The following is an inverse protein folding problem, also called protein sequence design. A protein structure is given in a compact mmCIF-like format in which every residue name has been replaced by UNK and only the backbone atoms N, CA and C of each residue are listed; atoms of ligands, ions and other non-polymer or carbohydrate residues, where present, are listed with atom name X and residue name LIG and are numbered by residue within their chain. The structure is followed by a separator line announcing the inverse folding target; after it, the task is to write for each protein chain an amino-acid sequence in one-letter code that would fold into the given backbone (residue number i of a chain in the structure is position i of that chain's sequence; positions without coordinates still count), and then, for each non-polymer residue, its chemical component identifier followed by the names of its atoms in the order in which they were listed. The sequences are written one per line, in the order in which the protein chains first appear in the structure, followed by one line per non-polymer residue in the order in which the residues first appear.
data_IF_009292779418
#
_entry.id   IF_009292779418
#
_cell.length_a   1.000
_cell.length_b   1.000
_cell.length_c   1.000
_cell.angle_alpha   90.00
_cell.angle_beta   90.00
_cell.angle_gamma   90.00
#
_symmetry.space_group_name_H-M   'P 1'
#
loop_
_entity.id
_entity.type
_entity.pdbx_description
1 polymer ?
#
# COMPACT_ATOMS: atom_id res chain seq x y z
N UNK A 1 -4.30 3.85 10.40
CA UNK A 1 -4.39 4.96 10.88
C UNK A 1 -5.68 4.78 11.68
N UNK A 2 -6.89 5.45 11.41
CA UNK A 2 -8.03 5.08 12.02
C UNK A 2 -7.87 3.77 13.06
N UNK A 3 -8.01 2.23 13.00
CA UNK A 3 -7.72 1.63 13.79
C UNK A 3 -6.71 1.57 15.24
N UNK A 4 -5.61 1.83 14.96
CA UNK A 4 -4.46 2.05 15.85
C UNK A 4 -5.30 3.28 16.49
N UNK A 5 -5.51 4.42 16.18
CA UNK A 5 -5.83 5.73 16.81
C UNK A 5 -7.48 5.25 17.81
N UNK A 6 -8.74 4.59 17.28
CA UNK A 6 -9.80 3.76 17.93
C UNK A 6 -9.45 2.80 18.95
N UNK A 7 -8.27 1.87 18.76
CA UNK A 7 -8.16 0.75 19.64
C UNK A 7 -6.84 0.16 19.75
N UNK A 8 -6.29 1.48 20.33
CA UNK A 8 -4.60 1.15 20.20
C UNK A 8 -4.21 0.58 21.33
N UNK A 9 -4.86 -0.38 22.46
CA UNK A 9 -4.65 -1.27 22.96
C UNK A 9 -4.76 -2.87 22.16
N UNK A 10 -5.02 -2.75 20.74
CA UNK A 10 -5.23 -4.00 20.35
C UNK A 10 -3.90 -3.87 19.24
N UNK A 11 -3.49 -2.89 19.80
CA UNK A 11 -2.26 -2.57 18.30
C UNK A 11 -0.82 -2.58 18.64
N UNK A 12 -0.22 -3.63 18.68
CA UNK A 12 1.62 -4.38 18.66
C UNK A 12 2.38 -2.80 18.11
N UNK A 13 2.66 -2.88 16.88
CA UNK A 13 2.98 -2.13 15.74
C UNK A 13 2.61 -1.92 14.24
N UNK A 14 2.48 -1.28 13.73
CA UNK A 14 1.96 -0.74 12.65
C UNK A 14 3.41 -1.24 11.09
N UNK A 15 2.83 -2.08 10.44
CA UNK A 15 3.94 -1.69 9.26
C UNK A 15 3.25 -1.83 8.32
N UNK A 16 4.02 -0.83 7.63
CA UNK A 16 3.52 -0.03 6.40
C UNK A 16 3.68 -0.24 5.20
N UNK A 17 3.57 -0.56 3.89
CA UNK A 17 4.54 -0.94 2.53
C UNK A 17 3.62 0.40 1.54
N UNK A 18 4.39 0.90 1.21
CA UNK A 18 4.15 2.35 0.58
C UNK A 18 2.87 3.00 0.61
N UNK A 19 2.40 3.26 1.88
CA UNK A 19 0.79 3.29 2.62
C UNK A 19 0.48 4.71 2.19
N UNK A 20 -0.60 4.91 1.10
CA UNK A 20 -1.54 6.29 1.16
C UNK A 20 -1.97 6.61 2.94
N UNK A 21 -1.24 7.86 3.22
CA UNK A 21 -1.86 8.42 4.47
C UNK A 21 -2.12 9.41 4.25
N UNK A 22 -3.30 9.95 4.92
CA UNK A 22 -4.41 11.16 4.80
C UNK A 22 -3.58 12.49 4.37
N UNK A 23 -2.98 12.95 4.58
CA UNK A 23 -2.01 14.07 4.80
C UNK A 23 -1.17 14.08 2.90
N UNK A 24 -1.15 12.94 2.39
CA UNK A 24 -0.50 12.82 1.31
C UNK A 24 -1.10 13.82 0.54
N UNK A 25 -2.24 13.83 0.12
CA UNK A 25 -2.90 14.94 -0.93
C UNK A 25 -2.85 15.94 -1.16
N UNK A 26 -2.66 17.01 0.43
CA UNK A 26 -2.64 18.09 0.49
C UNK A 26 -1.04 18.64 0.14
N UNK A 27 0.14 17.43 0.81
CA UNK A 27 1.82 17.83 0.78
C UNK A 27 1.89 17.61 -0.99
N UNK A 28 1.78 16.36 -1.91
CA UNK A 28 1.48 16.36 -2.68
C UNK A 28 1.18 17.50 -3.66
N UNK A 29 -0.09 18.11 -3.49
CA UNK A 29 -1.48 18.91 -4.05
C UNK A 29 -1.68 18.29 -5.45
N UNK A 30 -2.12 16.72 -4.73
CA UNK A 30 -2.98 16.22 -5.63
C UNK A 30 -4.42 15.60 -4.95
N UNK A 31 -4.60 15.14 -6.06
CA UNK A 31 -6.48 14.79 -6.30
C UNK A 31 -6.59 13.57 -5.73
N UNK A 32 -7.44 13.17 -4.92
CA UNK A 32 -7.77 11.52 -4.54
C UNK A 32 -7.97 10.87 -5.73
N UNK A 33 -7.35 9.48 -6.59
CA UNK A 33 -8.07 9.03 -7.27
C UNK A 33 -9.25 8.14 -7.49
N UNK A 34 -10.31 8.42 -8.39
CA UNK A 34 -11.14 7.90 -8.70
C UNK A 34 -11.66 7.08 -9.95
N UNK A 35 -12.46 5.84 -9.69
CA UNK A 35 -12.53 5.16 -10.53
C UNK A 35 -14.38 5.72 -11.30
N UNK A 36 -14.28 5.47 -12.48
CA UNK A 36 -15.42 5.94 -13.31
C UNK A 36 -16.69 5.19 -13.08
N UNK A 37 -17.60 5.39 -12.56
CA UNK A 37 -18.77 4.61 -11.40
C UNK A 37 -19.12 3.33 -12.93
N UNK A 38 -19.37 3.15 -14.39
CA UNK A 38 -19.22 2.29 -15.27
C UNK A 38 -18.46 1.46 -15.16
N UNK A 39 -17.26 1.49 -14.70
CA UNK A 39 -16.07 0.21 -14.48
C UNK A 39 -16.74 -1.34 -13.85
N UNK A 40 -17.41 -0.44 -12.67
CA UNK A 40 -18.56 -1.79 -12.51
C UNK A 40 -19.07 -2.87 -12.96
N UNK A 41 -19.33 -2.60 -14.28
CA UNK A 41 -19.68 -3.24 -15.20
C UNK A 41 -18.82 -4.56 -15.55
N UNK A 42 -17.38 -4.35 -15.35
CA UNK A 42 -16.49 -4.59 -16.53
C UNK A 42 -16.27 -6.05 -15.90
N UNK A 43 -16.47 -6.57 -14.90
CA UNK A 43 -16.34 -8.06 -14.16
C UNK A 43 -17.98 -8.32 -14.43
N UNK A 44 -19.04 -8.27 -14.51
CA UNK A 44 -20.04 -8.92 -14.88
C UNK A 44 -20.75 -9.14 -16.71
N UNK A 45 -19.78 -8.17 -17.48
CA UNK A 45 -20.11 -8.45 -18.57
C UNK A 45 -18.78 -9.38 -19.31
N UNK A 46 -18.15 -9.66 -18.98
CA UNK A 46 -16.58 -10.38 -19.24
C UNK A 46 -15.30 -9.56 -19.58
N UNK A 47 -15.59 -8.44 -20.00
CA UNK A 47 -14.49 -7.64 -20.67
C UNK A 47 -13.36 -7.59 -19.50
N UNK A 48 -13.15 -7.89 -18.11
CA UNK A 48 -12.57 -8.22 -17.06
C UNK A 48 -11.38 -8.91 -17.41
N UNK A 49 -12.31 -10.03 -18.13
CA UNK A 49 -11.48 -11.65 -18.56
C UNK A 49 -10.85 -11.37 -19.54
N UNK A 50 -11.69 -10.39 -20.53
CA UNK A 50 -10.78 -10.14 -21.76
C UNK A 50 -9.53 -9.38 -21.68
N UNK A 51 -9.45 -8.80 -20.91
CA UNK A 51 -8.94 -7.42 -20.44
C UNK A 51 -7.30 -8.86 -19.71
N UNK A 52 -7.66 -9.57 -19.25
CA UNK A 52 -6.66 -10.07 -18.31
C UNK A 52 -6.24 -11.29 -19.42
N UNK A 53 -6.73 -11.82 -20.42
CA UNK A 53 -6.22 -12.68 -21.23
C UNK A 53 -5.43 -12.13 -22.55
N UNK A 54 -5.43 -10.78 -22.68
CA UNK A 54 -4.79 -10.05 -23.11
C UNK A 54 -3.24 -9.64 -22.80
N UNK A 55 -3.85 -9.07 -21.30
CA UNK A 55 -2.67 -8.20 -21.11
C UNK A 55 -2.34 -8.83 -19.32
N UNK A 56 -2.20 -9.93 -19.08
CA UNK A 56 -2.26 -11.55 -17.95
C UNK A 56 -1.10 -10.75 -17.12
N UNK A 57 0.05 -9.58 -17.49
CA UNK A 57 1.43 -9.05 -16.80
C UNK A 57 0.59 -7.38 -15.78
N UNK A 58 -0.55 -7.52 -16.44
CA UNK A 58 -1.07 -5.69 -15.49
C UNK A 58 -1.81 -6.42 -14.77
N UNK A 59 -2.01 -7.64 -14.20
CA UNK A 59 -2.70 -8.29 -13.19
C UNK A 59 -2.16 -9.27 -12.17
N UNK A 60 -0.70 -9.61 -12.94
CA UNK A 60 -0.02 -10.70 -12.18
C UNK A 60 1.23 -10.10 -11.03
N UNK A 61 1.85 -10.81 -10.62
CA UNK A 61 2.80 -10.21 -9.70
C UNK A 61 4.12 -9.96 -10.25
N UNK A 62 4.65 -8.69 -10.37
CA UNK A 62 6.13 -8.52 -11.13
C UNK A 62 7.34 -8.96 -10.20
N UNK A 63 7.99 -10.81 -10.58
CA UNK A 63 8.29 -10.76 -9.14
C UNK A 63 9.74 -12.12 -10.13
N UNK A 64 10.83 -12.14 -9.64
CA UNK A 64 11.37 -13.71 -9.99
C UNK A 64 10.47 -14.53 -10.39
N UNK A 65 10.99 -15.32 -11.60
CA UNK A 65 11.01 -16.53 -11.59
C UNK A 65 10.65 -17.80 -10.45
N UNK A 66 9.92 -18.58 -10.23
CA UNK A 66 9.86 -19.23 -8.76
C UNK A 66 9.60 -18.08 -7.68
N UNK A 67 9.13 -16.89 -7.21
CA UNK A 67 9.09 -16.22 -5.86
C UNK A 67 7.64 -17.00 -6.07
N UNK A 68 6.57 -17.35 -7.02
CA UNK A 68 4.73 -17.27 -6.76
C UNK A 68 5.17 -18.55 -7.21
N UNK A 69 4.23 -19.47 -6.54
CA UNK A 69 4.15 -21.05 -7.03
C UNK A 69 2.98 -20.72 -8.60
N UNK A 70 3.13 -22.05 -8.88
CA UNK A 70 2.64 -22.11 -10.30
C UNK A 70 0.61 -22.22 -9.95
N UNK A 71 0.05 -22.23 -8.91
CA UNK A 71 -0.72 -22.51 -8.19
C UNK A 71 -1.32 -21.01 -7.56
N UNK A 72 -0.49 -20.54 -7.02
CA UNK A 72 -0.56 -18.97 -6.48
C UNK A 72 -1.09 -18.35 -7.80
N UNK A 73 -0.29 -18.07 -9.14
CA UNK A 73 -0.46 -17.18 -9.95
C UNK A 73 -1.87 -18.16 -10.75
N UNK A 74 -1.92 -19.28 -11.17
CA UNK A 74 -3.16 -19.59 -11.29
C UNK A 74 -4.88 -18.72 -10.20
N UNK A 75 -4.70 -18.65 -9.46
CA UNK A 75 -5.57 -18.58 -8.21
C UNK A 75 -5.75 -16.83 -8.58
N UNK A 76 -4.20 -15.83 -8.35
CA UNK A 76 -4.60 -14.96 -8.83
C UNK A 76 -4.97 -14.47 -10.00
N UNK A 77 -4.77 -15.03 -10.97
CA UNK A 77 -5.45 -15.00 -12.13
C UNK A 77 -7.15 -15.01 -11.88
N UNK A 78 -7.45 -16.29 -11.61
CA UNK A 78 -9.04 -16.47 -11.40
C UNK A 78 -9.46 -15.16 -10.57
N UNK A 79 -8.89 -14.88 -9.93
CA UNK A 79 -9.69 -13.79 -8.78
C UNK A 79 -9.60 -12.69 -9.38
N UNK A 80 -8.79 -12.15 -10.63
CA UNK A 80 -8.88 -11.18 -10.87
C UNK A 80 -9.50 -11.04 -12.37
N UNK A 81 -9.40 -12.22 -12.40
CA UNK A 81 -10.62 -12.37 -14.17
C UNK A 81 -11.85 -12.33 -13.11
N UNK A 82 -12.43 -12.36 -12.39
CA UNK A 82 -13.57 -12.70 -11.82
C UNK A 82 -13.84 -11.74 -11.33
N UNK A 83 -13.23 -10.83 -10.23
CA UNK A 83 -13.49 -9.86 -9.33
C UNK A 83 -12.51 -8.93 -9.69
N UNK A 84 -12.24 -8.30 -10.82
CA UNK A 84 -11.36 -7.23 -11.35
C UNK A 84 -12.40 -6.02 -11.57
N UNK A 85 -12.37 -5.08 -11.46
CA UNK A 85 -13.42 -3.72 -11.47
C UNK A 85 -14.74 -4.47 -11.26
N UNK A 86 -15.11 -5.11 -10.37
CA UNK A 86 -16.39 -5.52 -10.12
C UNK A 86 -16.81 -4.16 -8.86
N UNK A 87 -18.02 -4.13 -8.56
CA UNK A 87 -18.75 -2.82 -8.10
C UNK A 87 -18.23 -2.95 -6.56
N UNK A 88 -17.75 -4.00 -5.97
CA UNK A 88 -17.41 -3.47 -4.24
C UNK A 88 -15.75 -2.62 -4.62
N UNK A 89 -14.61 -3.25 -5.54
CA UNK A 89 -13.63 -3.15 -6.12
C UNK A 89 -13.18 -1.65 -6.58
N UNK A 90 -14.74 -1.08 -7.53
CA UNK A 90 -14.63 0.28 -7.76
C UNK A 90 -15.36 1.49 -6.32
N UNK A 91 -16.58 0.48 -6.09
CA UNK A 91 -16.70 1.52 -4.76
C UNK A 91 -15.57 1.90 -4.09
N UNK A 92 -15.07 0.72 -3.23
CA UNK A 92 -13.28 0.67 -2.55
C UNK A 92 -12.66 2.06 -3.32
N UNK A 93 -11.98 2.22 -4.28
CA UNK A 93 -11.30 3.00 -5.09
C UNK A 93 -12.20 4.44 -4.64
N UNK A 94 -13.31 4.63 -4.83
CA UNK A 94 -14.29 6.07 -4.81
C UNK A 94 -14.14 6.04 -3.50
N UNK A 95 -14.17 5.50 -2.17
CA UNK A 95 -13.89 6.19 -1.05
C UNK A 95 -12.55 6.40 -0.43
N UNK A 96 -11.95 6.60 -1.42
CA UNK A 96 -10.75 7.05 -1.06
C UNK A 96 -10.20 8.35 -0.43
N UNK A 97 -10.95 9.42 -1.10
CA UNK A 97 -11.72 10.38 -0.39
C UNK A 97 -12.01 10.49 0.90
N UNK A 98 -13.30 10.18 1.17
CA UNK A 98 -14.30 10.23 2.27
C UNK A 98 -13.21 9.17 3.55
N UNK A 99 -12.66 8.45 3.24
CA UNK A 99 -10.96 8.17 4.60
C UNK A 99 -10.41 8.86 4.70
N UNK A 100 -9.29 9.52 3.44
CA UNK A 100 -8.83 10.66 4.32
C UNK A 100 -9.52 11.33 4.65
N UNK A 101 -10.56 12.42 4.29
CA UNK A 101 -11.16 12.98 5.32
C UNK A 101 -11.60 13.16 6.42
N UNK A 102 -12.16 11.45 6.45
CA UNK A 102 -12.23 10.68 7.73
C UNK A 102 -10.91 10.91 8.48
N UNK A 103 -9.93 10.42 8.28
CA UNK A 103 -8.56 10.91 8.96
C UNK A 103 -7.88 11.76 9.02
N UNK A 104 -7.80 12.80 8.51
CA UNK A 104 -7.17 13.96 8.30
C UNK A 104 -6.56 14.70 9.54
N UNK A 105 -6.95 14.39 9.97
CA UNK A 105 -6.46 15.08 12.28
C UNK A 105 -6.16 14.14 12.64
N UNK A 106 -5.55 12.82 11.89
CA UNK A 106 -5.36 11.91 12.57
C UNK A 106 -3.85 11.46 12.97
N UNK A 107 -3.44 10.86 13.05
CA UNK A 107 -1.94 10.60 13.66
C UNK A 107 -1.38 9.43 14.16
N UNK A 108 -0.33 9.04 13.64
CA UNK A 108 0.39 7.84 14.03
C UNK A 108 0.37 7.89 15.88
N UNK A 109 -0.27 7.23 16.59
CA UNK A 109 -0.31 7.20 17.95
C UNK A 109 1.35 7.45 18.92
N UNK A 110 1.51 7.97 19.23
CA UNK A 110 2.52 7.87 20.26
C UNK A 110 3.45 6.88 20.60
N UNK A 111 2.86 6.11 21.36
CA UNK A 111 3.22 5.23 22.20
C UNK A 111 2.90 3.69 20.83
N UNK A 112 2.93 3.56 19.74
CA UNK A 112 2.18 2.32 18.87
C UNK A 112 3.65 2.72 17.78
N UNK A 113 4.89 1.85 17.86
CA UNK A 113 5.63 1.32 16.89
C UNK A 113 5.52 1.47 15.44
N UNK A 114 6.17 2.16 14.29
CA UNK A 114 6.09 2.07 13.30
C UNK A 114 6.73 1.97 12.13
N UNK A 115 6.76 1.21 11.05
CA UNK A 115 7.78 1.14 10.28
C UNK A 115 7.11 0.93 8.92
N UNK A 116 7.35 1.75 8.31
CA UNK A 116 7.31 1.93 6.68
C UNK A 116 8.44 1.60 5.53
N UNK A 117 7.70 0.92 5.06
CA UNK A 117 8.64 0.32 3.87
C UNK A 117 8.68 1.22 2.22
N UNK A 118 8.84 2.28 1.65
CA UNK A 118 8.63 3.14 0.44
C UNK A 118 10.10 2.87 -0.33
N UNK A 119 9.35 3.04 -1.86
CA UNK A 119 9.89 3.02 -2.99
C UNK A 119 10.97 3.85 -2.46
N UNK A 120 12.06 4.02 -3.66
CA UNK A 120 13.35 4.80 -3.92
C UNK A 120 12.86 5.66 -4.82
N UNK A 121 12.43 7.20 -4.80
CA UNK A 121 12.50 8.33 -5.97
C UNK A 121 13.51 8.20 -6.79
N UNK A 122 13.43 8.13 -8.28
CA UNK A 122 14.02 7.74 -9.67
C UNK A 122 14.62 9.18 -10.08
N UNK A 123 14.54 10.20 -9.48
CA UNK A 123 14.99 11.66 -9.20
C UNK A 123 14.54 12.77 -8.39
N UNK A 124 14.95 13.10 -6.85
CA UNK A 124 14.88 14.37 -6.61
C UNK A 124 15.87 14.84 -5.61
N UNK A 125 16.35 16.23 -6.14
CA UNK A 125 17.60 16.47 -4.93
C UNK A 125 16.21 17.04 -3.40
N UNK A 126 17.28 16.50 -2.37
CA UNK A 126 16.82 15.95 -0.84
C UNK A 126 15.78 17.16 -0.37
N UNK A 127 15.40 18.57 -0.99
CA UNK A 127 14.76 19.71 -1.00
C UNK A 127 13.16 19.15 -2.23
N UNK A 128 13.44 18.28 -2.81
CA UNK A 128 11.95 18.40 -3.65
C UNK A 128 10.85 17.37 -2.94
N UNK A 129 9.70 17.46 -2.79
CA UNK A 129 8.36 16.89 -2.12
C UNK A 129 8.95 15.54 -2.31
N UNK A 130 8.78 14.61 -2.05
CA UNK A 130 9.29 13.19 -1.81
C UNK A 130 8.86 12.31 -1.34
N UNK A 131 8.14 10.69 -1.48
CA UNK A 131 7.54 9.82 -0.40
C UNK A 131 8.40 10.18 0.41
N UNK A 132 9.75 9.89 0.59
CA UNK A 132 10.85 9.71 1.49
C UNK A 132 11.04 10.94 2.56
N UNK A 133 10.63 12.12 1.79
CA UNK A 133 10.22 13.62 2.85
C UNK A 133 8.97 13.58 3.06
N UNK A 134 8.04 12.84 2.73
CA UNK A 134 6.72 13.12 3.29
C UNK A 134 6.92 11.81 4.31
N UNK A 135 7.26 10.64 4.40
CA UNK A 135 6.82 9.60 5.47
C UNK A 135 8.21 9.95 6.48
N UNK A 136 9.07 10.90 6.69
CA UNK A 136 9.85 11.25 6.95
C UNK A 136 8.94 12.24 8.25
N UNK A 137 8.37 13.49 7.68
CA UNK A 137 7.66 14.22 8.24
C UNK A 137 6.59 13.12 9.12
N UNK A 138 5.53 12.36 9.05
CA UNK A 138 4.40 11.43 9.54
C UNK A 138 5.92 10.85 10.77
N UNK A 139 6.39 10.37 10.38
CA UNK A 139 7.33 9.61 11.35
C UNK A 139 7.83 10.54 12.61
N UNK A 140 7.86 11.60 12.61
CA UNK A 140 8.88 12.19 13.46
C UNK A 140 8.22 12.93 14.97
N UNK A 141 7.15 12.36 15.12
CA UNK A 141 6.27 12.43 16.30
C UNK A 141 5.28 11.15 16.91
N UNK A 142 6.09 9.62 16.00
CA UNK A 142 5.33 8.60 16.59
C UNK A 142 6.72 8.11 17.55
N UNK A 143 5.99 6.74 18.21
CA UNK A 143 7.20 6.27 18.74
C UNK A 143 8.37 5.67 18.14
N UNK A 144 8.85 4.39 18.83
CA UNK A 144 10.35 4.13 17.93
C UNK A 144 9.90 3.83 16.37
N UNK A 145 10.20 4.13 15.50
CA UNK A 145 9.76 4.15 14.24
C UNK A 145 10.97 3.73 13.09
N UNK A 146 10.91 2.87 12.12
CA UNK A 146 12.03 2.96 10.93
C UNK A 146 11.58 3.64 9.35
N UNK A 147 12.20 4.05 8.49
CA UNK A 147 11.41 4.07 7.76
C UNK A 147 12.51 3.39 6.33
N UNK A 148 12.30 2.45 5.74
CA UNK A 148 13.20 1.85 4.96
C UNK A 148 12.81 1.80 3.72
N UNK A 149 13.74 2.48 3.17
CA UNK A 149 13.93 2.60 1.59
C UNK A 149 14.42 1.73 0.87
N UNK A 150 13.94 1.04 -0.14
CA UNK A 150 14.00 0.04 -1.44
C UNK A 150 13.79 0.10 -2.65
N UNK A 151 15.01 -0.39 -3.68
CA UNK A 151 14.41 -0.21 -5.17
C UNK A 151 13.18 -1.21 -5.42
N UNK A 152 11.99 -1.09 -6.64
CA UNK A 152 11.40 -1.88 -6.49
C UNK A 152 9.99 -1.20 -7.44
N UNK A 153 8.64 -1.50 -7.70
CA UNK A 153 7.78 -0.97 -7.99
C UNK A 153 6.89 -0.31 -7.11
N UNK A 154 6.13 0.03 -7.19
CA UNK A 154 4.87 -0.03 -6.38
C UNK A 154 4.35 -0.70 -5.30
N UNK A 155 4.47 -2.10 -5.62
CA UNK A 155 4.27 -3.64 -5.12
C UNK A 155 5.51 -3.97 -4.57
N UNK A 156 6.32 -3.37 -3.49
CA UNK A 156 7.66 -3.68 -3.10
C UNK A 156 7.61 -4.87 -3.15
N UNK A 157 6.79 -5.79 -1.91
CA UNK A 157 6.56 -7.05 -1.09
C UNK A 157 6.53 -8.07 -2.56
N UNK A 158 6.22 -7.59 -3.63
CA UNK A 158 6.43 -8.64 -5.19
C UNK A 158 7.71 -8.94 -5.44
N UNK A 159 8.58 -8.28 -4.94
CA UNK A 159 9.90 -8.66 -5.29
C UNK A 159 10.99 -8.87 -3.73
N UNK A 160 10.84 -7.83 -3.11
CA UNK A 160 11.63 -7.59 -1.66
C UNK A 160 10.95 -8.36 -0.50
N UNK A 161 10.35 -9.52 -0.71
CA UNK A 161 9.60 -9.70 0.53
C UNK A 161 10.54 -10.28 1.61
N UNK A 162 11.45 -11.16 0.90
CA UNK A 162 12.55 -11.49 1.94
C UNK A 162 12.94 -10.50 2.79
N UNK A 163 13.80 -9.41 2.13
CA UNK A 163 14.71 -8.70 3.18
C UNK A 163 13.54 -7.74 3.74
N UNK A 164 12.35 -7.49 3.28
CA UNK A 164 11.17 -7.09 4.00
C UNK A 164 10.68 -7.85 5.50
N UNK A 165 10.75 -9.03 5.42
CA UNK A 165 10.51 -10.39 6.44
C UNK A 165 11.70 -9.86 7.36
N UNK A 166 12.83 -10.21 7.00
CA UNK A 166 14.23 -10.03 7.57
C UNK A 166 13.88 -8.45 8.60
N UNK A 167 14.11 -7.04 7.90
CA UNK A 167 13.79 -5.73 8.63
C UNK A 167 12.60 -5.67 9.52
N UNK A 168 11.23 -6.39 9.32
CA UNK A 168 10.42 -6.84 10.40
C UNK A 168 10.64 -7.92 11.34
N UNK A 169 11.48 -8.75 10.99
CA UNK A 169 12.03 -9.64 12.04
C UNK A 169 12.87 -8.75 12.90
N UNK A 170 13.78 -8.02 12.90
CA UNK A 170 14.56 -7.23 13.36
C UNK A 170 13.73 -6.30 14.22
N UNK A 171 12.99 -5.47 13.38
CA UNK A 171 12.34 -4.21 14.11
C UNK A 171 11.14 -4.82 15.40
N UNK A 172 10.70 -5.86 14.89
CA UNK A 172 9.91 -6.42 16.37
C UNK A 172 10.81 -7.09 17.44
N UNK A 173 12.13 -7.86 17.05
CA UNK A 173 12.92 -8.20 18.19
C UNK A 173 13.30 -7.08 19.15
N UNK A 174 13.85 -5.93 18.44
CA UNK A 174 14.42 -4.77 19.20
C UNK A 174 12.91 -3.74 20.15
N UNK A 175 11.71 -4.53 19.87
CA UNK A 175 10.08 -4.12 20.77
C UNK A 175 10.49 -4.60 21.95
N UNK A 176 11.11 -5.82 22.12
CA UNK A 176 10.64 -7.10 22.95
C UNK A 176 11.59 -7.16 24.01
N UNK A 177 12.15 -5.60 24.62
CA UNK A 177 13.38 -5.23 25.67
C UNK A 177 12.75 -4.23 26.19
#
# INVERSE_FOLDING_TARGET
MYYANTYPDEVEAIIGIDPTLPQALEYFGETAPAMPAYFRYMAPTGIARLALYITPENFLPIAEKGTYSEANLRMTKAISAWKGYNKTVVTEANEINNNIDSTIDMTFPSEIPVMIFTKEDEKGNEEAKSNITFFHSQLNNCGPNKLVIMGGTHYLHWMNYKEMSDHVYEFLEGLSD
#
